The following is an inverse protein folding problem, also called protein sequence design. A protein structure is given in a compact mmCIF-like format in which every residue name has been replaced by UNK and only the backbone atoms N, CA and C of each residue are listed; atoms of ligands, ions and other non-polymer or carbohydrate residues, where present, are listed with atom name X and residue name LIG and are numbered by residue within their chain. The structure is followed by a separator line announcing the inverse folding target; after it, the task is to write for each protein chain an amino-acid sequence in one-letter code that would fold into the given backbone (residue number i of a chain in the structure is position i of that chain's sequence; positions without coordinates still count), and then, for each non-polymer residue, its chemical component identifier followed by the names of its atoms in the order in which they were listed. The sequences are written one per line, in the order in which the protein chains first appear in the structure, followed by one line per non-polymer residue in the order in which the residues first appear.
data_IF_847979324936
#
_entry.id   IF_847979324936
#
_cell.length_a   1.000
_cell.length_b   1.000
_cell.length_c   1.000
_cell.angle_alpha   90.00
_cell.angle_beta   90.00
_cell.angle_gamma   90.00
#
_symmetry.space_group_name_H-M   'P 1'
#
loop_
_entity.id
_entity.type
_entity.pdbx_description
1 polymer ?
#
# COMPACT_ATOMS: atom_id res chain seq x y z
N UNK A 1 -26.57 -8.28 5.96
CA UNK A 1 -26.93 -8.39 4.77
C UNK A 1 -25.94 -7.71 3.37
N UNK A 2 -25.35 -8.52 2.59
CA UNK A 2 -24.80 -7.54 1.45
C UNK A 2 -25.59 -6.98 1.06
N UNK A 3 -24.59 -5.40 0.60
CA UNK A 3 -25.59 -4.15 -0.14
C UNK A 3 -25.41 -3.24 0.85
N UNK A 4 -25.00 -3.27 2.52
CA UNK A 4 -24.58 -2.32 3.05
C UNK A 4 -23.42 -2.01 3.31
N UNK A 5 -22.66 -2.07 2.48
CA UNK A 5 -21.26 -1.51 2.53
C UNK A 5 -20.94 -1.60 0.90
N UNK A 6 -19.48 -0.93 0.78
CA UNK A 6 -19.08 -0.18 -0.46
C UNK A 6 -17.58 -0.03 -0.14
N UNK A 7 -16.89 0.29 -1.86
CA UNK A 7 -15.39 -0.01 -1.28
C UNK A 7 -15.14 1.81 -1.87
N UNK A 8 -15.27 2.90 -1.51
CA UNK A 8 -14.45 3.37 -2.46
C UNK A 8 -12.99 3.96 -2.89
N UNK A 9 -12.28 4.08 -4.29
CA UNK A 9 -11.29 3.96 -4.64
C UNK A 9 -10.91 5.39 -4.19
N UNK A 10 -9.66 5.62 -3.68
CA UNK A 10 -9.20 7.08 -2.89
C UNK A 10 -8.02 7.41 -4.19
N UNK A 11 -7.03 6.51 -4.25
CA UNK A 11 -5.87 6.76 -5.58
C UNK A 11 -5.86 5.16 -6.27
N UNK A 12 -5.41 5.29 -7.93
CA UNK A 12 -5.77 4.01 -8.68
C UNK A 12 -5.96 4.77 -9.72
N UNK A 13 -6.29 3.97 -11.18
CA UNK A 13 -6.93 4.19 -12.34
C UNK A 13 -8.10 4.77 -12.23
N UNK A 14 -9.13 4.89 -11.28
CA UNK A 14 -10.55 5.27 -11.43
C UNK A 14 -10.64 6.11 -9.62
N UNK A 15 -9.76 7.33 -9.92
CA UNK A 15 -10.14 7.79 -8.01
C UNK A 15 -11.63 7.81 -7.97
N UNK A 16 -12.31 7.93 -6.97
CA UNK A 16 -13.54 8.24 -6.64
C UNK A 16 -14.70 7.44 -7.40
N UNK A 17 -14.51 6.24 -7.86
CA UNK A 17 -15.19 5.21 -8.04
C UNK A 17 -15.74 4.23 -6.51
N UNK A 18 -17.00 3.88 -6.78
CA UNK A 18 -17.84 2.90 -5.80
C UNK A 18 -18.18 1.74 -5.96
N UNK A 19 -17.68 1.05 -5.51
CA UNK A 19 -18.43 -0.62 -5.42
C UNK A 19 -19.26 -0.88 -4.21
N UNK A 20 -20.26 -1.35 -5.14
CA UNK A 20 -21.30 -1.49 -3.69
C UNK A 20 -20.77 -3.23 -3.88
N UNK A 21 -20.99 -3.49 -2.01
CA UNK A 21 -20.46 -4.78 -1.81
C UNK A 21 -22.03 -5.79 -1.57
N UNK A 22 -22.50 -6.06 -2.64
CA UNK A 22 -23.76 -6.53 -2.80
C UNK A 22 -24.12 -8.14 -2.47
N UNK A 23 -22.75 -8.44 -2.33
CA UNK A 23 -22.70 -10.08 -3.01
C UNK A 23 -21.60 -10.95 -1.62
N UNK A 24 -22.33 -12.11 -1.52
CA UNK A 24 -21.04 -12.52 -0.58
C UNK A 24 -19.95 -12.96 -1.03
N UNK A 25 -19.72 -12.72 -1.52
CA UNK A 25 -17.87 -13.06 -1.70
C UNK A 25 -17.70 -12.19 -3.08
N UNK A 26 -16.26 -11.27 -3.27
CA UNK A 26 -16.12 -10.42 -3.92
C UNK A 26 -15.02 -10.63 -4.33
N UNK A 27 -14.47 -10.84 -5.69
CA UNK A 27 -13.12 -10.73 -6.10
C UNK A 27 -12.34 -9.60 -5.80
N UNK A 28 -11.07 -8.96 -5.76
CA UNK A 28 -10.15 -8.42 -6.08
C UNK A 28 -9.25 -8.26 -6.81
N UNK A 29 -9.04 -7.59 -8.14
CA UNK A 29 -7.47 -8.13 -9.07
C UNK A 29 -7.32 -7.23 -10.07
N UNK A 30 -6.73 -7.54 -11.28
CA UNK A 30 -6.36 -7.20 -12.35
C UNK A 30 -6.94 -7.59 -13.17
N UNK A 31 -7.59 -8.91 -13.18
CA UNK A 31 -8.08 -9.58 -14.45
C UNK A 31 -9.65 -9.56 -14.69
N UNK A 32 -10.17 -9.00 -15.61
CA UNK A 32 -11.54 -8.65 -15.86
C UNK A 32 -12.78 -9.33 -15.63
N UNK A 33 -12.06 -10.91 -14.74
CA UNK A 33 -13.00 -11.63 -14.55
C UNK A 33 -13.44 -11.66 -12.97
N UNK A 34 -12.64 -10.66 -12.13
CA UNK A 34 -12.92 -9.77 -10.73
C UNK A 34 -13.86 -9.44 -11.04
N UNK A 35 -14.87 -9.58 -9.81
CA UNK A 35 -15.80 -8.41 -9.37
C UNK A 35 -15.36 -7.04 -9.50
N UNK A 36 -14.47 -6.85 -8.90
CA UNK A 36 -13.42 -5.39 -8.24
C UNK A 36 -12.75 -5.62 -9.55
N UNK A 37 -12.28 -5.21 -11.11
CA UNK A 37 -11.59 -4.94 -11.74
C UNK A 37 -10.56 -4.02 -11.52
N UNK A 38 -9.22 -4.00 -10.90
CA UNK A 38 -8.53 -2.77 -10.97
C UNK A 38 -7.18 -2.89 -12.08
N UNK A 39 -7.03 -2.19 -13.53
CA UNK A 39 -6.60 -2.37 -14.08
C UNK A 39 -5.02 -1.57 -14.01
N UNK A 40 -4.02 -2.00 -12.91
CA UNK A 40 -3.09 -1.52 -12.61
C UNK A 40 -1.73 -2.66 -12.29
N UNK A 41 -0.47 -2.04 -12.66
CA UNK A 41 0.57 -3.38 -12.88
C UNK A 41 1.18 -3.65 -11.33
N UNK A 42 0.38 -3.42 -10.02
CA UNK A 42 0.90 -3.21 -9.45
C UNK A 42 -0.19 -4.37 -8.31
N UNK A 43 -1.20 -4.28 -9.54
CA UNK A 43 -2.62 -5.51 -8.99
C UNK A 43 -2.09 -7.03 -9.73
N UNK A 44 -2.21 -7.82 -8.69
CA UNK A 44 -2.21 -9.05 -9.22
C UNK A 44 -3.22 -9.85 -9.70
N UNK A 45 -3.40 -10.50 -10.60
CA UNK A 45 -4.45 -11.03 -11.51
C UNK A 45 -5.90 -11.24 -10.52
N UNK A 46 -5.11 -11.59 -9.60
CA UNK A 46 -6.76 -12.32 -8.32
C UNK A 46 -5.51 -11.52 -6.99
N UNK A 47 -6.18 -10.72 -6.61
CA UNK A 47 -5.30 -10.23 -5.30
C UNK A 47 -5.46 -10.45 -4.25
N UNK A 48 -6.75 -9.94 -4.10
CA UNK A 48 -7.59 -10.60 -2.57
C UNK A 48 -8.70 -10.85 -2.81
N UNK A 49 -9.81 -11.07 -2.02
CA UNK A 49 -11.15 -11.17 -1.72
C UNK A 49 -11.47 -10.93 -0.34
N UNK A 50 -13.08 -10.32 -0.13
CA UNK A 50 -14.13 -10.01 0.88
C UNK A 50 -14.79 -11.09 0.52
N UNK A 51 -15.14 -11.90 2.00
CA UNK A 51 -16.10 -12.76 1.96
C UNK A 51 -16.93 -12.41 2.98
N UNK A 52 -18.54 -11.91 2.89
CA UNK A 52 -19.26 -11.79 4.32
C UNK A 52 -19.68 -13.04 5.17
N UNK A 53 -19.39 -12.27 6.22
CA UNK A 53 -19.54 -13.45 7.49
C UNK A 53 -19.87 -12.69 8.67
N UNK A 54 -21.28 -13.00 9.15
CA UNK A 54 -21.43 -12.35 10.70
C UNK A 54 -21.73 -11.02 10.14
N UNK A 55 -22.23 -10.68 9.39
CA UNK A 55 -22.74 -9.07 9.19
C UNK A 55 -21.54 -8.29 8.73
N UNK A 56 -20.79 -8.53 8.50
CA UNK A 56 -19.24 -7.95 8.23
C UNK A 56 -18.42 -9.05 7.13
N UNK A 57 -17.53 -7.72 6.26
CA UNK A 57 -16.88 -8.39 5.32
C UNK A 57 -15.65 -8.84 5.70
N UNK A 58 -15.24 -10.04 5.47
CA UNK A 58 -13.71 -10.78 5.96
C UNK A 58 -12.62 -10.31 4.47
N UNK A 59 -11.57 -9.84 4.46
CA UNK A 59 -10.58 -9.61 3.93
C UNK A 59 -9.02 -10.47 4.12
N UNK A 60 -9.41 -11.00 2.73
CA UNK A 60 -8.08 -11.98 2.44
C UNK A 60 -7.35 -11.64 1.32
N UNK A 61 -5.90 -11.61 1.22
CA UNK A 61 -4.65 -11.97 0.61
C UNK A 61 -4.83 -13.30 -0.28
N UNK A 62 -5.04 -12.93 -1.71
CA UNK A 62 -5.20 -14.34 -2.37
C UNK A 62 -3.31 -14.64 -2.44
N UNK A 63 -2.60 -14.67 -2.15
CA UNK A 63 -0.79 -14.70 -2.09
C UNK A 63 -0.84 -13.41 -3.28
N UNK A 64 -0.78 -12.45 -3.21
CA UNK A 64 -0.83 -11.14 -4.03
C UNK A 64 1.32 -10.86 -3.98
N UNK A 65 1.20 -10.20 -5.33
CA UNK A 65 3.08 -10.07 -5.52
C UNK A 65 3.45 -8.62 -4.41
N UNK A 66 2.11 -8.07 -4.60
CA UNK A 66 2.88 -6.66 -3.82
C UNK A 66 1.94 -6.20 -2.41
N UNK A 67 1.13 -7.63 -1.92
CA UNK A 67 0.42 -7.58 -0.66
C UNK A 67 -0.48 -6.60 -0.88
N UNK A 68 -1.53 -7.26 0.57
CA UNK A 68 -2.37 -5.89 0.87
C UNK A 68 -2.28 -5.58 2.00
N UNK A 69 -2.97 -4.25 2.95
CA UNK A 69 -2.57 -3.86 3.36
C UNK A 69 -4.16 -2.97 4.34
N UNK A 70 -4.47 -3.18 5.61
CA UNK A 70 -5.30 -2.49 5.99
C UNK A 70 -4.57 -1.37 7.33
N UNK A 71 -5.52 -0.04 7.09
CA UNK A 71 -4.30 1.02 8.00
C UNK A 71 -3.08 0.94 7.74
N UNK A 72 -2.36 0.91 7.22
CA UNK A 72 -0.82 0.51 6.46
C UNK A 72 -0.21 -0.87 6.90
N UNK A 73 -1.15 -1.28 7.25
CA UNK A 73 -0.61 -2.83 8.16
C UNK A 73 -0.74 -3.94 7.24
N UNK A 74 0.32 -4.51 6.86
CA UNK A 74 0.80 -6.00 5.89
C UNK A 74 -0.54 -6.97 6.14
N UNK A 75 -1.36 -7.88 5.54
CA UNK A 75 -2.18 -8.32 5.71
C UNK A 75 -1.59 -9.81 6.11
N UNK A 76 -1.61 -10.61 7.20
CA UNK A 76 -0.98 -12.30 6.96
C UNK A 76 -1.85 -13.06 6.90
N UNK A 77 -3.38 -12.59 6.86
CA UNK A 77 -3.87 -13.93 7.34
C UNK A 77 -5.60 -13.11 7.11
N UNK A 78 -7.36 -13.75 7.01
CA UNK A 78 -7.77 -13.28 7.00
C UNK A 78 -8.42 -12.05 8.11
N UNK A 79 -8.65 -11.30 7.98
CA UNK A 79 -9.18 -9.85 8.37
C UNK A 79 -10.65 -9.46 8.54
N UNK A 80 -11.37 -9.32 9.65
CA UNK A 80 -12.56 -8.63 9.99
C UNK A 80 -12.84 -7.13 9.46
N UNK A 81 -13.00 -7.03 8.58
CA UNK A 81 -13.22 -5.32 8.07
C UNK A 81 -13.98 -4.27 8.89
N UNK A 82 -13.87 -3.13 9.01
CA UNK A 82 -14.89 -2.34 10.20
C UNK A 82 -14.73 -1.03 9.63
N UNK A 83 -15.73 -0.20 9.27
CA UNK A 83 -16.13 0.94 8.47
C UNK A 83 -15.12 1.76 9.10
N UNK A 84 -14.42 2.53 7.72
CA UNK A 84 -13.83 3.88 7.85
C UNK A 84 -12.22 3.44 7.51
N UNK A 85 -12.04 1.74 7.27
CA UNK A 85 -11.16 1.10 7.42
C UNK A 85 -10.46 1.23 6.04
N UNK A 86 -9.21 1.83 5.81
CA UNK A 86 -8.12 2.30 4.43
C UNK A 86 -7.70 1.02 4.04
N UNK A 87 -7.83 0.40 3.06
CA UNK A 87 -7.36 -1.09 2.40
C UNK A 87 -6.84 -0.59 0.82
N UNK A 88 -4.88 -0.60 1.33
CA UNK A 88 -4.00 -0.68 0.12
C UNK A 88 -4.02 -1.94 -0.65
N UNK A 89 -3.51 -1.96 -1.97
CA UNK A 89 -2.92 -3.18 -2.85
C UNK A 89 -1.93 -2.74 -3.33
N UNK A 90 -0.84 -2.99 -2.63
CA UNK A 90 0.71 -2.63 -3.26
C UNK A 90 0.43 -0.85 -2.26
N UNK A 91 1.17 -0.28 -2.94
CA UNK A 91 1.55 1.29 -2.70
C UNK A 91 0.76 2.09 -2.94
N UNK A 92 -0.14 1.78 -4.40
CA UNK A 92 -0.52 2.82 -4.73
C UNK A 92 -1.81 2.74 -5.17
N UNK A 93 -3.18 1.68 -5.05
CA UNK A 93 -4.01 1.47 -5.25
C UNK A 93 -4.44 1.34 -3.67
N UNK A 94 -5.72 2.61 -3.18
CA UNK A 94 -6.27 2.80 -2.09
C UNK A 94 -7.69 2.47 -2.17
N UNK A 95 -8.48 2.16 -1.29
CA UNK A 95 -9.95 2.06 -1.08
C UNK A 95 -10.30 2.37 0.21
N UNK A 96 -11.24 2.91 0.50
CA UNK A 96 -12.04 3.01 1.70
C UNK A 96 -13.09 1.91 2.10
N UNK A 97 -12.96 0.88 2.90
CA UNK A 97 -14.16 0.75 3.06
C UNK A 97 -15.43 1.32 3.87
N UNK A 98 -16.72 1.30 3.62
CA UNK A 98 -17.51 2.06 3.83
C UNK A 98 -18.88 0.96 4.35
N UNK A 99 -19.31 1.46 5.60
CA UNK A 99 -20.84 0.77 5.69
C UNK A 99 -21.74 2.33 5.38
N UNK A 100 -22.55 1.58 4.61
CA UNK A 100 -23.98 2.51 3.59
C UNK A 100 -24.77 2.47 4.59
N UNK A 101 -24.89 3.75 5.55
CA UNK A 101 -25.92 4.30 6.00
C UNK A 101 -27.67 3.91 5.30
N UNK A 102 -28.27 3.26 5.41
CA UNK A 102 -29.49 3.33 4.68
C UNK A 102 -30.42 3.77 5.99
N UNK A 103 -30.37 5.09 5.86
CA UNK A 103 -31.31 5.91 6.52
C UNK A 103 -31.84 7.52 5.98
N UNK A 104 -32.70 7.01 5.03
CA UNK A 104 -33.16 7.97 4.38
C UNK A 104 -33.34 9.28 4.86
N UNK A 105 -33.43 9.62 5.76
CA UNK A 105 -33.36 10.82 6.73
C UNK A 105 -31.91 11.23 7.07
N UNK A 106 -31.04 10.70 6.98
CA UNK A 106 -29.59 11.58 7.32
C UNK A 106 -28.80 12.56 6.51
N UNK A 107 -29.44 12.83 5.45
CA UNK A 107 -29.81 14.56 5.13
C UNK A 107 -28.78 15.68 6.10
N UNK A 108 -28.63 14.75 7.35
CA UNK A 108 -27.91 15.99 8.02
C UNK A 108 -26.64 16.57 7.49
N UNK A 109 -26.48 17.52 6.60
CA UNK A 109 -25.47 18.21 6.53
C UNK A 109 -25.27 18.85 8.05
N UNK A 110 -24.67 18.72 9.07
CA UNK A 110 -23.81 19.47 9.67
C UNK A 110 -23.40 20.76 9.23
N UNK A 111 -24.23 21.47 8.99
CA UNK A 111 -24.30 23.09 8.83
C UNK A 111 -23.48 23.30 10.58
N UNK A 112 -22.44 23.07 11.17
CA UNK A 112 -21.77 24.12 11.69
C UNK A 112 -22.24 25.19 11.78
N UNK A 113 -23.31 25.48 12.85
CA UNK A 113 -23.75 27.28 12.44
C UNK A 113 -22.59 27.98 13.09
N UNK A 114 -22.15 28.82 12.60
CA UNK A 114 -21.05 29.73 12.32
C UNK A 114 -21.58 30.24 13.42
N UNK A 115 -21.24 31.14 14.67
CA UNK A 115 -22.02 32.40 15.30
C UNK A 115 -21.92 33.29 14.90
N UNK A 116 -23.42 33.51 14.68
CA UNK A 116 -23.84 34.93 13.93
C UNK A 116 -22.19 36.12 14.16
N UNK A 117 -21.60 36.68 13.59
CA UNK A 117 -20.85 37.52 13.35
C UNK A 117 -21.43 38.86 14.09
N UNK A 118 -21.11 39.61 15.02
CA UNK A 118 -21.88 40.98 14.99
C UNK A 118 -20.88 41.25 14.40
N UNK A 119 -21.56 42.73 13.72
CA UNK A 119 -20.99 43.96 13.00
C UNK A 119 -19.79 44.62 14.06
N UNK A 120 -18.54 44.41 14.06
CA UNK A 120 -17.62 45.49 14.47
C UNK A 120 -17.21 45.94 13.18
N UNK A 121 -17.87 47.88 13.07
CA UNK A 121 -17.19 48.00 12.60
C UNK A 121 -16.13 49.07 13.09
N UNK A 122 -15.05 48.11 12.79
CA UNK A 122 -13.61 48.92 12.66
C UNK A 122 -13.28 49.16 11.46
N UNK A 123 -12.58 50.81 11.19
CA UNK A 123 -12.16 50.89 9.64
C UNK A 123 -10.61 50.04 9.32
N UNK A 124 -10.27 49.84 8.13
CA UNK A 124 -8.82 48.86 8.24
C UNK A 124 -7.62 50.09 8.81
N UNK A 125 -6.98 49.70 9.53
CA UNK A 125 -5.72 50.44 9.24
C UNK A 125 -4.89 50.09 8.33
N UNK A 126 -4.50 51.58 7.53
CA UNK A 126 -3.16 51.45 6.70
C UNK A 126 -2.32 50.70 6.72
N UNK A 127 -1.62 50.53 5.45
CA UNK A 127 -0.20 49.40 5.76
C UNK A 127 0.79 50.05 5.54
N UNK A 128 1.24 50.27 7.49
CA UNK A 128 2.71 50.52 7.82
C UNK A 128 3.66 49.34 6.97
N UNK A 129 4.78 49.76 6.24
CA UNK A 129 5.79 49.27 5.96
C UNK A 129 6.01 48.56 6.78
N UNK A 130 6.52 46.99 6.79
CA UNK A 130 6.93 46.46 7.48
C UNK A 130 8.51 46.03 7.23
N UNK A 131 9.39 46.69 7.19
CA UNK A 131 11.12 46.99 6.78
C UNK A 131 11.29 46.31 8.16
N UNK A 132 11.80 44.82 7.91
CA UNK A 132 12.80 44.55 8.77
C UNK A 132 12.61 43.33 9.52
N UNK A 133 13.65 41.95 8.76
CA UNK A 133 14.26 40.85 9.73
C UNK A 133 13.12 39.55 9.37
N UNK A 134 13.62 39.06 8.36
CA UNK A 134 13.27 37.51 7.79
C UNK A 134 14.47 36.82 8.82
N UNK A 135 14.02 36.28 10.29
CA UNK A 135 15.01 35.05 10.64
C UNK A 135 15.36 34.08 9.80
N UNK A 136 16.58 33.62 9.33
CA UNK A 136 16.60 32.78 8.72
C UNK A 136 16.87 31.48 8.91
N UNK A 137 15.19 30.47 8.91
CA UNK A 137 15.00 29.71 9.50
C UNK A 137 16.15 28.44 8.93
N UNK A 138 16.50 27.32 10.17
CA UNK A 138 17.27 26.54 9.65
C UNK A 138 16.91 25.78 8.55
N UNK A 139 17.53 25.75 6.96
CA UNK A 139 17.74 24.90 5.49
C UNK A 139 17.02 23.69 6.55
N UNK A 140 15.94 22.95 5.73
CA UNK A 140 16.07 21.15 5.79
C UNK A 140 16.76 21.12 4.90
N UNK A 141 18.21 20.67 5.93
CA UNK A 141 18.70 19.66 5.25
C UNK A 141 18.09 18.53 4.79
N UNK A 142 17.82 17.90 3.72
CA UNK A 142 16.98 17.07 3.02
C UNK A 142 17.53 15.59 4.33
N UNK A 143 16.54 14.91 4.49
CA UNK A 143 15.99 14.07 5.05
C UNK A 143 16.83 13.07 4.35
N UNK A 144 18.47 12.50 4.61
CA UNK A 144 19.19 11.23 4.46
C UNK A 144 17.71 10.21 4.47
N UNK A 145 17.48 9.45 3.50
CA UNK A 145 17.06 7.92 3.79
C UNK A 145 18.24 7.66 4.41
N UNK A 146 17.60 7.05 6.10
CA UNK A 146 18.42 6.27 6.80
C UNK A 146 18.46 4.42 6.28
N UNK A 147 19.42 4.66 5.45
CA UNK A 147 19.43 3.32 4.78
C UNK A 147 19.56 1.90 5.93
N UNK A 148 19.21 1.45 6.47
CA UNK A 148 19.30 0.63 7.71
C UNK A 148 20.85 -0.15 7.29
N UNK A 149 21.65 -0.24 8.26
CA UNK A 149 23.23 -0.93 7.85
C UNK A 149 23.28 -2.39 7.69
N UNK A 150 21.93 -2.50 8.97
CA UNK A 150 22.20 -4.54 8.70
C UNK A 150 21.62 -4.77 7.52
N UNK A 151 21.15 -3.95 6.85
CA UNK A 151 20.68 -4.32 4.86
C UNK A 151 21.58 -4.05 4.20
N UNK A 152 22.38 -3.48 4.43
CA UNK A 152 23.77 -2.85 3.86
C UNK A 152 25.19 -4.12 3.90
N UNK A 153 25.01 -4.56 5.19
CA UNK A 153 25.95 -5.28 5.49
C UNK A 153 25.38 -6.91 5.02
N UNK A 154 24.37 -7.14 4.81
CA UNK A 154 23.53 -8.38 4.60
C UNK A 154 23.65 -8.26 2.80
N UNK A 155 23.70 -7.27 2.43
CA UNK A 155 23.83 -7.58 0.38
C UNK A 155 25.22 -7.63 0.44
N UNK A 156 26.28 -7.04 1.00
CA UNK A 156 27.31 -7.33 0.81
C UNK A 156 28.36 -8.70 1.13
N UNK A 157 27.88 -9.15 2.51
CA UNK A 157 28.18 -10.09 2.47
C UNK A 157 27.09 -11.35 1.84
N UNK A 158 26.09 -11.24 0.73
CA UNK A 158 25.81 -11.97 -0.30
C UNK A 158 26.24 -11.81 -1.22
N UNK A 159 27.20 -11.02 -1.81
CA UNK A 159 27.62 -10.11 -2.78
C UNK A 159 29.43 -11.06 -2.42
N UNK A 160 29.99 -11.02 -1.68
CA UNK A 160 31.30 -11.61 -1.35
C UNK A 160 31.09 -13.24 -1.54
N UNK A 161 29.75 -13.67 -1.05
CA UNK A 161 29.26 -15.13 -0.92
C UNK A 161 29.39 -16.07 -2.31
N UNK A 162 28.29 -14.96 -3.38
CA UNK A 162 28.91 -15.70 -4.33
C UNK A 162 30.09 -15.25 -5.49
N UNK A 163 31.13 -14.18 -5.09
CA UNK A 163 31.76 -14.06 -5.95
C UNK A 163 32.98 -15.26 -4.96
N UNK A 164 32.74 -15.71 -4.10
CA UNK A 164 33.66 -16.58 -3.63
C UNK A 164 33.35 -17.94 -4.05
N UNK A 165 31.99 -18.47 -4.58
CA UNK A 165 31.32 -19.42 -5.36
C UNK A 165 31.82 -19.57 -6.84
N UNK A 166 32.07 -18.42 -7.05
CA UNK A 166 32.25 -17.81 -8.69
C UNK A 166 33.85 -18.36 -9.06
N UNK A 167 34.33 -17.91 -8.06
CA UNK A 167 36.02 -18.15 -8.17
C UNK A 167 36.14 -19.25 -8.27
N UNK A 168 35.44 -20.05 -6.84
CA UNK A 168 35.56 -21.29 -6.64
C UNK A 168 35.39 -22.28 -8.53
N UNK A 169 34.30 -22.11 -8.71
CA UNK A 169 34.30 -22.49 -9.90
C UNK A 169 34.93 -22.82 -10.57
N UNK A 170 35.30 -21.18 -10.92
CA UNK A 170 36.29 -21.07 -12.19
C UNK A 170 38.19 -21.73 -12.22
N UNK A 171 38.32 -22.10 -10.67
CA UNK A 171 39.42 -22.57 -9.95
C UNK A 171 39.29 -23.81 -10.43
N UNK A 172 38.39 -24.68 -9.52
CA UNK A 172 37.92 -26.17 -10.18
C UNK A 172 37.67 -26.55 -11.96
N UNK A 173 37.38 -25.54 -12.67
CA UNK A 173 37.35 -25.05 -14.34
C UNK A 173 38.46 -25.57 -14.17
N UNK A 174 39.72 -24.48 -14.22
CA UNK A 174 40.76 -24.17 -15.04
C UNK A 174 41.80 -25.38 -14.61
N UNK A 175 41.63 -25.84 -13.08
CA UNK A 175 42.64 -27.42 -12.59
C UNK A 175 42.15 -28.09 -13.03
N UNK A 176 40.67 -28.52 -14.03
CA UNK A 176 40.14 -30.00 -14.32
C UNK A 176 39.86 -30.68 -13.00
N UNK A 177 39.75 -30.45 -11.72
CA UNK A 177 39.35 -30.71 -10.89
C UNK A 177 37.97 -31.31 -10.78
N UNK A 178 37.32 -31.31 -11.27
CA UNK A 178 35.58 -31.57 -11.56
C UNK A 178 35.67 -32.80 -11.63
N UNK A 179 36.33 -34.22 -11.76
CA UNK A 179 36.41 -35.60 -11.56
C UNK A 179 36.81 -35.66 -9.82
N UNK A 180 37.40 -34.58 -8.85
CA UNK A 180 37.78 -35.17 -7.77
C UNK A 180 36.89 -34.72 -6.69
N UNK A 181 36.10 -33.83 -7.23
CA UNK A 181 34.77 -33.24 -6.56
C UNK A 181 33.35 -33.85 -6.48
N UNK A 182 33.17 -34.28 -7.91
CA UNK A 182 31.70 -34.44 -8.89
C UNK A 182 31.89 -36.05 -9.53
N UNK A 183 32.40 -36.91 -8.81
CA UNK A 183 32.78 -38.25 -9.14
C UNK A 183 31.40 -39.02 -10.21
N UNK A 184 30.36 -39.02 -9.89
CA UNK A 184 29.10 -39.34 -10.37
C UNK A 184 28.90 -38.17 -12.29
N UNK A 185 30.06 -37.46 -12.65
CA UNK A 185 29.92 -37.10 -13.69
C UNK A 185 30.66 -37.77 -14.70
N UNK A 186 29.51 -38.34 -15.51
CA UNK A 186 29.83 -39.43 -16.94
C UNK A 186 30.79 -38.82 -17.80
N UNK A 187 32.32 -38.86 -17.73
CA UNK A 187 33.21 -38.50 -18.88
C UNK A 187 34.75 -38.27 -18.37
N UNK A 188 34.55 -38.72 -16.85
CA UNK A 188 36.07 -38.85 -15.91
C UNK A 188 37.04 -39.85 -16.54
N UNK A 189 38.04 -39.69 -16.73
CA UNK A 189 39.13 -41.05 -17.35
C UNK A 189 39.34 -41.63 -16.27
#
# INVERSE_FOLDING_TARGET
MPGQFQLTMRSGPNPGTVYALDTDQISIGRDSSNEIAVNDAEVSRRHSRLTFQGGKYVLEDLGSTNGTFVNGQRLTGPRVLKSGEVISLGEQIVFVYEAVDSDPGATMVSQRKAPAARPVTTPPPSPQAYAGQVPAGPMDEGQEKKTNPILIVSIVGAVALICLCIGFFIYVDQNLLWCTFFPFITGCP
#
